data_IF_624198378504
#
_entry.id   IF_624198378504
#
_cell.length_a   1.000
_cell.length_b   1.000
_cell.length_c   1.000
_cell.angle_alpha   90.00
_cell.angle_beta   90.00
_cell.angle_gamma   90.00
#
_symmetry.space_group_name_H-M   'P 1'
#
loop_
_entity.id
_entity.type
_entity.pdbx_description
1 polymer ?
#
# COMPACT_ATOMS: atom_id res chain seq x y z
N UNK A 1 39.93 -11.20 37.81
CA UNK A 1 39.20 -11.55 36.69
C UNK A 1 39.29 -10.65 35.92
N UNK A 2 40.05 -10.56 34.83
CA UNK A 2 40.69 -9.39 34.16
C UNK A 2 39.53 -9.30 32.97
N UNK A 3 38.87 -7.55 32.90
CA UNK A 3 37.70 -7.32 32.03
C UNK A 3 38.58 -7.43 30.56
N UNK A 4 37.90 -8.04 29.89
CA UNK A 4 37.72 -8.07 28.75
C UNK A 4 37.77 -6.58 27.69
N UNK A 5 38.54 -5.84 27.14
CA UNK A 5 38.50 -4.40 26.53
C UNK A 5 37.79 -4.59 25.37
N UNK A 6 36.57 -4.79 25.48
CA UNK A 6 36.01 -4.73 23.82
C UNK A 6 36.42 -3.66 22.75
N UNK A 7 37.00 -3.97 21.93
CA UNK A 7 37.26 -2.89 21.18
C UNK A 7 36.36 -2.41 20.66
N UNK A 8 36.93 -0.59 20.15
CA UNK A 8 36.34 0.13 19.79
C UNK A 8 35.42 -0.24 18.67
N UNK A 9 35.03 -0.88 17.49
CA UNK A 9 34.56 -0.93 16.89
C UNK A 9 32.86 -1.61 17.16
N UNK A 10 33.13 -2.74 18.21
CA UNK A 10 32.04 -3.30 18.79
C UNK A 10 31.01 -1.92 20.24
N UNK A 11 31.82 -1.57 20.85
CA UNK A 11 31.33 -0.26 21.16
C UNK A 11 30.66 0.54 20.26
N UNK A 12 31.81 0.97 19.26
CA UNK A 12 30.71 2.04 18.25
C UNK A 12 29.62 1.73 18.16
N UNK A 13 29.23 0.64 17.80
CA UNK A 13 27.66 -0.02 17.39
C UNK A 13 26.43 0.04 17.80
N UNK A 14 26.68 0.23 19.41
CA UNK A 14 25.96 1.08 20.27
C UNK A 14 26.05 2.41 20.57
N UNK A 15 27.05 3.36 19.90
CA UNK A 15 27.48 4.60 20.29
C UNK A 15 26.42 5.65 19.89
N UNK A 16 26.69 7.00 20.54
CA UNK A 16 25.71 8.11 19.67
C UNK A 16 25.37 8.37 18.29
N UNK A 17 27.13 8.08 17.93
CA UNK A 17 27.68 8.44 16.73
C UNK A 17 26.49 7.24 15.64
N UNK A 18 26.98 5.71 16.28
CA UNK A 18 25.82 4.69 15.37
C UNK A 18 24.66 5.66 15.01
N UNK A 19 24.35 6.09 13.80
CA UNK A 19 22.69 6.59 13.48
C UNK A 19 21.64 5.81 13.59
N UNK A 20 21.53 5.13 14.56
CA UNK A 20 21.29 3.64 14.52
C UNK A 20 19.32 4.30 15.26
N UNK A 21 18.46 4.08 14.21
CA UNK A 21 16.72 4.28 14.91
C UNK A 21 16.44 3.49 16.32
N UNK A 22 17.12 2.53 16.42
CA UNK A 22 16.67 1.75 17.74
C UNK A 22 17.51 2.44 18.93
N UNK A 23 16.92 2.80 19.85
CA UNK A 23 17.32 2.80 21.39
C UNK A 23 17.80 4.67 20.94
N UNK A 24 17.42 5.23 20.69
CA UNK A 24 17.34 6.34 20.50
C UNK A 24 17.22 7.27 21.78
N UNK A 25 18.24 8.42 22.11
CA UNK A 25 18.08 9.36 23.06
C UNK A 25 16.87 9.98 23.75
N UNK A 26 16.27 10.45 24.43
CA UNK A 26 15.23 10.94 24.65
C UNK A 26 15.67 12.74 24.73
N UNK A 27 15.01 13.24 23.09
CA UNK A 27 15.60 14.35 23.11
C UNK A 27 14.73 15.88 23.73
N UNK A 28 13.95 15.37 24.01
CA UNK A 28 12.46 16.29 24.57
C UNK A 28 12.46 16.42 26.07
N UNK A 29 11.89 17.50 26.63
CA UNK A 29 11.54 16.79 28.04
C UNK A 29 10.21 16.37 28.06
N UNK A 30 9.90 15.26 29.29
CA UNK A 30 8.43 15.09 29.64
C UNK A 30 8.24 15.84 30.96
N UNK A 31 7.10 16.67 30.67
CA UNK A 31 6.33 17.56 31.70
C UNK A 31 5.13 16.94 31.71
N UNK A 32 4.30 17.23 32.67
CA UNK A 32 3.13 17.60 32.76
C UNK A 32 2.59 18.91 33.84
N UNK A 33 2.05 19.41 33.19
CA UNK A 33 1.71 21.19 33.59
C UNK A 33 0.60 21.27 34.53
N UNK A 34 0.55 21.86 35.44
CA UNK A 34 -0.47 22.46 37.08
C UNK A 34 -1.31 22.40 36.31
N UNK A 35 -2.26 21.66 36.51
CA UNK A 35 -3.89 21.62 36.71
C UNK A 35 -4.40 20.67 35.99
N UNK A 36 -3.53 20.06 35.24
CA UNK A 36 -4.00 18.36 34.26
C UNK A 36 -4.67 17.40 35.16
N UNK A 37 -5.89 17.04 35.14
CA UNK A 37 -6.25 15.74 36.00
C UNK A 37 -5.78 14.30 34.50
N UNK A 38 -5.33 13.31 35.68
CA UNK A 38 -4.82 12.66 34.61
C UNK A 38 -6.03 11.00 34.73
N UNK A 39 -7.23 11.66 35.00
CA UNK A 39 -8.57 10.61 34.88
C UNK A 39 -8.57 8.88 35.46
N UNK A 40 -7.20 9.07 36.42
CA UNK A 40 -6.94 7.68 37.32
C UNK A 40 -7.21 7.84 38.77
N UNK A 41 -8.41 7.35 38.77
CA UNK A 41 -8.40 6.79 40.24
C UNK A 41 -7.63 6.55 40.60
N UNK A 42 -7.63 6.62 42.17
CA UNK A 42 -6.83 5.76 43.67
C UNK A 42 -6.52 3.79 42.92
N UNK A 43 -7.70 3.86 42.20
CA UNK A 43 -7.67 2.32 41.72
C UNK A 43 -7.41 1.92 40.45
N UNK A 44 -6.67 3.02 39.71
CA UNK A 44 -6.61 3.45 38.50
C UNK A 44 -5.62 2.11 37.71
N UNK A 45 -4.27 1.76 38.91
CA UNK A 45 -3.64 1.17 38.79
C UNK A 45 -3.88 -0.55 38.10
N UNK A 46 -2.94 -1.41 37.37
CA UNK A 46 -3.42 -2.40 36.71
C UNK A 46 -4.12 -3.69 37.85
N UNK A 47 -3.69 -3.54 38.75
CA UNK A 47 -4.66 -4.53 39.58
C UNK A 47 -6.19 -4.36 40.02
N UNK A 48 -6.53 -3.09 39.96
CA UNK A 48 -7.90 -3.00 40.18
C UNK A 48 -8.96 -2.72 38.87
N UNK A 49 -8.20 -1.84 37.81
CA UNK A 49 -8.46 -1.28 36.31
C UNK A 49 -8.53 -2.12 35.59
N UNK A 50 -8.58 -3.63 35.74
CA UNK A 50 -7.84 -3.95 34.57
C UNK A 50 -9.32 -3.94 33.25
N UNK A 51 -8.80 -4.15 32.25
CA UNK A 51 -9.53 -4.64 31.07
C UNK A 51 -10.82 -5.79 31.08
N UNK A 52 -11.91 -5.75 30.95
CA UNK A 52 -12.56 -6.49 30.77
C UNK A 52 -13.54 -6.76 29.43
N UNK A 53 -13.78 -7.80 28.55
CA UNK A 53 -14.24 -8.34 27.80
C UNK A 53 -15.49 -8.77 27.72
N UNK A 54 -16.86 -9.00 27.43
CA UNK A 54 -18.12 -10.09 27.50
C UNK A 54 -17.84 -10.37 26.37
N UNK A 55 -16.94 -10.23 25.36
CA UNK A 55 -17.19 -11.05 23.82
C UNK A 55 -16.48 -12.55 24.36
N UNK A 56 -15.59 -12.63 25.01
CA UNK A 56 -15.71 -14.55 25.37
C UNK A 56 -16.39 -15.31 26.23
N UNK A 57 -17.25 -14.58 26.85
CA UNK A 57 -18.53 -14.99 27.48
C UNK A 57 -19.52 -14.87 27.02
N UNK A 58 -20.09 -14.08 26.24
CA UNK A 58 -21.35 -14.12 25.39
C UNK A 58 -20.70 -14.60 24.29
N UNK A 59 -19.86 -14.93 23.66
CA UNK A 59 -19.78 -16.25 22.13
C UNK A 59 -19.63 -17.59 23.22
N UNK A 60 -19.65 -18.22 24.46
CA UNK A 60 -19.51 -19.43 25.23
C UNK A 60 -20.92 -19.28 25.38
N UNK A 61 -21.79 -18.64 25.85
CA UNK A 61 -23.13 -18.63 25.88
C UNK A 61 -23.86 -18.92 24.75
N UNK A 62 -23.88 -18.03 23.41
CA UNK A 62 -23.96 -18.14 22.22
C UNK A 62 -23.43 -19.67 21.77
N UNK A 63 -22.48 -20.23 21.63
CA UNK A 63 -21.83 -21.09 21.23
C UNK A 63 -22.84 -22.53 22.07
N UNK A 64 -23.40 -21.78 23.60
CA UNK A 64 -24.24 -22.98 24.20
C UNK A 64 -25.36 -23.40 24.19
N UNK A 65 -25.93 -22.11 23.95
CA UNK A 65 -27.38 -21.98 23.55
C UNK A 65 -27.53 -22.43 21.89
N UNK A 66 -26.58 -22.69 20.90
CA UNK A 66 -27.06 -22.59 19.47
C UNK A 66 -27.28 -21.46 18.77
N UNK A 67 -26.91 -20.24 19.54
CA UNK A 67 -27.23 -19.31 19.00
C UNK A 67 -26.47 -18.58 17.89
N UNK A 68 -25.32 -19.00 17.62
CA UNK A 68 -24.55 -18.72 16.84
C UNK A 68 -24.62 -19.44 15.53
N UNK A 69 -25.62 -19.97 15.04
CA UNK A 69 -25.80 -21.24 14.30
C UNK A 69 -26.11 -20.13 12.82
N UNK A 70 -26.73 -18.99 13.02
CA UNK A 70 -26.52 -18.03 11.60
C UNK A 70 -25.10 -16.90 11.32
N UNK A 71 -24.29 -17.16 12.27
CA UNK A 71 -22.91 -16.54 12.12
C UNK A 71 -22.19 -17.00 10.75
N UNK A 72 -22.51 -15.99 9.55
CA UNK A 72 -21.85 -16.24 8.20
C UNK A 72 -20.15 -16.81 8.51
N UNK A 73 -19.73 -16.23 9.77
CA UNK A 73 -18.06 -16.07 10.07
C UNK A 73 -17.37 -17.33 9.89
N UNK A 74 -18.70 -18.16 10.33
CA UNK A 74 -17.82 -19.67 10.50
C UNK A 74 -18.29 -20.74 9.56
N UNK A 75 -19.10 -20.08 8.21
CA UNK A 75 -18.83 -20.72 7.14
C UNK A 75 -17.91 -20.01 6.25
N UNK A 76 -16.77 -21.16 5.71
CA UNK A 76 -14.93 -20.52 4.81
C UNK A 76 -15.85 -20.01 3.45
N UNK A 77 -17.34 -20.14 3.08
CA UNK A 77 -17.54 -19.41 1.49
C UNK A 77 -17.84 -18.22 2.14
N UNK A 78 -18.00 -17.35 1.53
CA UNK A 78 -18.42 -15.51 1.72
C UNK A 78 -19.39 -15.50 0.36
N UNK A 79 -20.91 -15.14 0.26
CA UNK A 79 -21.73 -15.14 -0.43
C UNK A 79 -21.88 -13.38 -1.01
N UNK A 80 -20.90 -13.06 -0.96
CA UNK A 80 -21.16 -11.30 -1.13
C UNK A 80 -20.26 -10.89 -2.30
N UNK A 81 -20.90 -10.76 -3.66
CA UNK A 81 -21.06 -10.05 -4.85
C UNK A 81 -20.59 -11.24 -6.06
N UNK A 82 -20.38 -10.57 -7.13
CA UNK A 82 -20.17 -12.04 -8.23
C UNK A 82 -19.59 -12.58 -8.29
N UNK A 83 -17.66 -12.65 -7.54
CA UNK A 83 -17.33 -13.24 -7.54
C UNK A 83 -17.59 -14.58 -6.28
N UNK A 84 -16.54 -15.85 -6.66
CA UNK A 84 -16.75 -16.85 -5.29
C UNK A 84 -15.28 -16.44 -4.20
N UNK A 85 -15.04 -15.63 -3.23
CA UNK A 85 -14.41 -15.66 -2.40
C UNK A 85 -14.54 -16.76 -1.30
N UNK A 86 -13.22 -16.91 -0.29
CA UNK A 86 -13.51 -17.82 0.58
C UNK A 86 -12.55 -17.02 1.77
N UNK A 87 -12.67 -17.31 3.04
CA UNK A 87 -12.33 -16.65 4.43
C UNK A 87 -10.89 -17.77 4.81
N UNK A 88 -9.93 -16.83 4.98
CA UNK A 88 -8.40 -17.67 5.48
C UNK A 88 -8.77 -17.52 6.98
N UNK A 89 -8.81 -18.24 8.12
CA UNK A 89 -8.78 -18.06 9.29
C UNK A 89 -7.55 -17.90 9.79
N UNK A 90 -7.07 -17.07 10.36
CA UNK A 90 -5.67 -16.86 11.85
C UNK A 90 -5.81 -17.58 12.91
N UNK A 91 -6.17 -18.83 13.03
CA UNK A 91 -6.74 -19.52 14.51
C UNK A 91 -7.78 -19.32 15.38
N UNK A 92 -8.81 -18.36 14.84
CA UNK A 92 -9.89 -17.98 15.23
C UNK A 92 -10.95 -17.52 14.15
N UNK A 93 -12.31 -17.78 13.81
CA UNK A 93 -13.42 -17.29 13.02
C UNK A 93 -13.30 -15.88 13.20
N UNK A 94 -13.26 -15.18 14.44
CA UNK A 94 -13.15 -13.82 14.18
C UNK A 94 -12.04 -13.22 13.58
N UNK A 95 -11.35 -13.76 13.62
CA UNK A 95 -9.58 -12.98 12.79
C UNK A 95 -9.49 -13.95 11.41
N UNK A 96 -10.13 -13.20 10.11
CA UNK A 96 -10.01 -13.50 8.61
C UNK A 96 -9.56 -12.85 7.70
N UNK A 97 -9.14 -13.00 6.59
CA UNK A 97 -8.98 -12.40 5.47
C UNK A 97 -10.23 -12.92 4.55
N UNK A 98 -10.59 -12.03 3.48
CA UNK A 98 -11.29 -12.54 2.49
C UNK A 98 -10.81 -12.69 1.06
N UNK A 99 -10.52 -13.93 0.68
CA UNK A 99 -9.59 -14.44 -0.22
C UNK A 99 -10.36 -14.54 -1.81
N UNK A 100 -9.81 -13.63 -2.61
CA UNK A 100 -10.61 -14.93 -4.44
C UNK A 100 -10.35 -15.78 -4.18
N UNK A 101 -11.20 -16.69 -4.77
CA UNK A 101 -11.09 -18.06 -5.26
C UNK A 101 -10.50 -18.57 -6.54
N UNK A 102 -10.94 -17.29 -7.34
CA UNK A 102 -10.54 -17.55 -8.85
C UNK A 102 -9.54 -16.49 -8.89
N UNK A 103 -8.36 -16.55 -9.86
CA UNK A 103 -7.30 -15.76 -10.82
C UNK A 103 -7.63 -14.73 -11.64
N UNK A 104 -7.81 -13.42 -11.75
CA UNK A 104 -8.46 -12.54 -12.88
C UNK A 104 -7.67 -13.11 -13.85
N UNK A 105 -8.30 -13.05 -14.93
CA UNK A 105 -7.22 -13.60 -16.32
C UNK A 105 -7.93 -11.53 -16.54
N UNK A 106 -6.74 -11.03 -17.26
CA UNK A 106 -6.74 -9.82 -18.29
C UNK A 106 -6.39 -10.03 -19.38
N UNK A 107 -7.14 -9.72 -20.11
CA UNK A 107 -6.53 -9.97 -21.76
C UNK A 107 -6.10 -8.21 -22.28
N UNK A 108 -5.17 -8.27 -23.11
CA UNK A 108 -4.95 -7.26 -23.61
C UNK A 108 -4.85 -7.31 -25.44
N UNK A 109 -5.52 -6.88 -26.18
CA UNK A 109 -5.38 -6.85 -27.32
C UNK A 109 -4.53 -5.99 -28.11
N UNK A 110 -3.59 -5.60 -27.28
CA UNK A 110 -2.32 -4.71 -28.33
C UNK A 110 -1.28 -5.10 -28.28
N UNK A 111 -1.08 -4.97 -29.28
CA UNK A 111 0.44 -5.80 -29.83
C UNK A 111 1.50 -5.23 -29.16
N UNK A 112 2.54 -6.53 -28.99
CA UNK A 112 3.63 -6.42 -28.50
C UNK A 112 4.70 -5.83 -29.14
N UNK A 113 5.60 -5.04 -28.27
CA UNK A 113 6.64 -4.57 -29.41
C UNK A 113 6.33 -2.90 -29.98
N UNK A 114 5.05 -2.68 -30.00
CA UNK A 114 5.01 -1.46 -31.28
C UNK A 114 5.52 -0.38 -30.75
N UNK A 115 5.67 0.08 -29.39
CA UNK A 115 6.08 1.43 -29.14
C UNK A 115 6.87 1.25 -27.64
N UNK A 116 7.95 2.28 -28.35
CA UNK A 116 9.18 2.44 -27.15
C UNK A 116 8.57 3.44 -26.11
N UNK A 117 8.27 3.33 -24.88
CA UNK A 117 7.95 4.15 -23.89
C UNK A 117 9.01 5.36 -23.46
N UNK A 118 10.37 5.44 -24.31
CA UNK A 118 11.13 6.71 -23.55
C UNK A 118 11.08 7.43 -25.04
N UNK A 119 10.89 7.32 -26.45
CA UNK A 119 10.77 7.88 -27.45
C UNK A 119 9.32 7.64 -28.42
N UNK A 120 8.75 8.07 -27.28
CA UNK A 120 7.18 8.09 -27.02
C UNK A 120 6.81 8.68 -28.64
N UNK A 121 6.99 8.78 -29.65
CA UNK A 121 6.31 9.09 -31.02
C UNK A 121 4.87 8.70 -30.98
N UNK A 122 3.78 9.36 -30.89
CA UNK A 122 2.49 8.71 -31.05
C UNK A 122 2.21 8.70 -32.71
N UNK A 123 2.01 7.13 -33.14
CA UNK A 123 1.87 6.64 -34.08
C UNK A 123 0.14 6.78 -34.37
N UNK A 124 0.61 7.57 -35.85
CA UNK A 124 -0.45 8.17 -36.48
C UNK A 124 -0.99 9.70 -36.07
N UNK A 125 -0.24 10.21 -35.37
CA UNK A 125 -0.25 11.81 -35.80
C UNK A 125 0.90 12.47 -36.95
N UNK A 126 -0.34 13.25 -37.83
CA UNK A 126 0.16 13.85 -38.71
C UNK A 126 0.95 15.07 -38.18
N UNK A 127 1.99 15.31 -38.00
CA UNK A 127 2.37 16.43 -37.63
C UNK A 127 1.93 17.92 -38.12
N UNK A 128 1.31 18.81 -37.34
CA UNK A 128 0.92 20.29 -38.40
C UNK A 128 2.37 20.44 -38.70
N UNK A 129 3.35 20.58 -39.27
CA UNK A 129 5.20 20.79 -39.13
C UNK A 129 5.09 20.12 -40.86
N UNK A 130 4.68 18.42 -40.53
CA UNK A 130 4.53 17.40 -42.01
C UNK A 130 3.22 18.19 -42.82
N UNK A 131 2.31 18.31 -42.86
CA UNK A 131 1.60 19.11 -43.77
C UNK A 131 1.73 20.23 -44.37
N UNK A 132 2.18 21.41 -43.00
CA UNK A 132 3.17 22.51 -43.46
C UNK A 132 4.05 22.33 -44.92
N UNK A 133 4.74 21.46 -44.62
CA UNK A 133 6.20 21.25 -44.97
C UNK A 133 5.69 20.74 -46.63
N UNK A 134 4.61 19.96 -46.29
CA UNK A 134 4.33 19.03 -47.49
C UNK A 134 3.44 20.36 -49.00
N UNK A 135 2.64 20.95 -48.07
CA UNK A 135 2.30 22.39 -48.70
C UNK A 135 3.36 23.40 -49.29
N UNK A 136 4.20 23.84 -48.57
CA UNK A 136 5.69 24.29 -48.77
C UNK A 136 6.38 23.99 -50.18
N UNK A 137 6.29 22.16 -49.99
CA UNK A 137 6.93 21.80 -51.32
C UNK A 137 5.85 20.95 -52.49
N UNK A 138 4.66 21.59 -52.28
CA UNK A 138 3.65 21.34 -53.42
C UNK A 138 3.84 22.86 -54.05
N UNK A 139 4.17 23.67 -53.29
CA UNK A 139 3.94 25.29 -53.94
C UNK A 139 5.05 25.50 -54.61
N UNK A 140 6.38 25.19 -54.29
CA UNK A 140 7.75 25.22 -54.80
C UNK A 140 7.90 24.61 -55.68
N UNK A 141 7.04 23.26 -55.98
CA UNK A 141 7.40 22.43 -56.54
C UNK A 141 6.36 23.08 -58.14
N UNK A 142 5.36 24.05 -58.36
CA UNK A 142 4.41 24.58 -59.25
C UNK A 142 5.34 25.41 -59.76
N UNK A 143 5.99 26.62 -58.91
CA UNK A 143 6.50 27.53 -59.24
C UNK A 143 7.43 27.31 -60.24
N UNK A 144 8.50 26.44 -59.63
CA UNK A 144 9.76 25.66 -60.62
C UNK A 144 9.30 24.72 -62.16
N UNK A 145 8.17 24.17 -61.79
CA UNK A 145 7.71 23.96 -63.40
C UNK A 145 7.24 25.24 -64.08
N UNK A 146 6.87 26.10 -63.53
CA UNK A 146 6.44 27.22 -64.38
C UNK A 146 7.70 27.79 -64.83
N UNK A 147 8.93 28.42 -64.15
CA UNK A 147 10.17 28.48 -64.37
C UNK A 147 10.60 27.74 -65.70
N UNK A 148 10.59 26.47 -65.20
CA UNK A 148 11.55 25.97 -66.20
C UNK A 148 10.81 25.35 -67.35
N UNK A 149 9.07 26.02 -67.48
CA UNK A 149 8.24 25.56 -68.69
C UNK A 149 8.26 26.98 -69.90
N UNK A 150 9.01 28.19 -69.08
CA UNK A 150 9.09 29.61 -69.63
C UNK A 150 10.06 29.90 -69.92
N UNK A 151 11.76 28.75 -69.76
CA UNK A 151 12.56 28.73 -70.54
C UNK A 151 13.09 28.20 -71.61
#
# INVERSE_FOLDING_TARGET
>A
MEDAEASYAELAKGSLKAASMEHGLQTTGIYWEGQLNSYKGVFGMPTYGQKWTWKLVDDQIRAFWGLDTCDVSKTPAVFAGDRSYFRKYYGDKDLYEILPAKKRFNFSFFPTGTQDPIDRRPAGEVSRADVFASVMKSAFSVDLNHKLSSA
#
